data_IF_321548228024
#
_entry.id   IF_321548228024
#
_cell.length_a   1.000
_cell.length_b   1.000
_cell.length_c   1.000
_cell.angle_alpha   90.00
_cell.angle_beta   90.00
_cell.angle_gamma   90.00
#
_symmetry.space_group_name_H-M   'P 1'
#
loop_
_entity.id
_entity.type
_entity.pdbx_description
1 polymer ?
#
# COMPACT_ATOMS: atom_id res chain seq x y z
N UNK A 1 -7.38 -3.92 7.16
CA UNK A 1 -6.20 -3.79 5.89
C UNK A 1 -6.88 -3.74 4.12
N UNK A 2 -8.00 -4.56 4.10
CA UNK A 2 -8.96 -4.15 2.76
C UNK A 2 -9.54 -2.39 2.68
N UNK A 3 -9.52 -1.92 3.66
CA UNK A 3 -9.73 -0.35 3.55
C UNK A 3 -9.08 0.35 3.27
N UNK A 4 -7.86 0.07 3.88
CA UNK A 4 -6.26 0.90 3.77
C UNK A 4 -5.81 0.47 2.02
N UNK A 5 -5.66 -0.28 1.93
CA UNK A 5 -4.96 -1.11 0.66
C UNK A 5 -6.09 -0.27 -0.88
N UNK A 6 -7.36 -0.23 -0.50
CA UNK A 6 -8.40 -0.04 -1.67
C UNK A 6 -7.92 1.67 -1.46
N UNK A 7 -7.57 2.60 -0.38
CA UNK A 7 -7.76 3.74 -0.51
C UNK A 7 -6.14 3.88 -1.02
N UNK A 8 -5.06 3.43 -0.52
CA UNK A 8 -3.60 3.31 -1.63
C UNK A 8 -3.53 3.07 -3.15
N UNK A 9 -4.20 1.86 -3.29
CA UNK A 9 -4.66 1.64 -4.90
C UNK A 9 -5.48 3.06 -5.34
N UNK A 10 -6.53 3.51 -5.12
CA UNK A 10 -7.10 4.98 -5.92
C UNK A 10 -5.92 5.80 -5.28
N UNK A 11 -5.69 6.24 -4.58
CA UNK A 11 -4.60 7.13 -4.47
C UNK A 11 -3.37 7.27 -5.50
N UNK A 12 -2.93 5.88 -6.01
CA UNK A 12 -2.38 5.70 -6.92
C UNK A 12 -2.65 5.77 -8.62
N UNK A 13 -4.06 5.10 -8.28
CA UNK A 13 -4.72 5.65 -9.67
C UNK A 13 -4.99 6.57 -9.86
N UNK A 14 -5.21 7.91 -8.88
CA UNK A 14 -5.34 8.90 -9.01
C UNK A 14 -4.02 10.22 -9.45
N UNK A 15 -2.84 9.73 -9.28
CA UNK A 15 -1.88 9.88 -9.17
C UNK A 15 -1.34 9.68 -10.45
N UNK A 16 -1.75 8.73 -11.34
CA UNK A 16 -1.48 7.89 -12.57
C UNK A 16 -0.36 7.15 -12.48
N UNK A 17 -0.02 6.71 -11.32
CA UNK A 17 1.00 6.12 -11.53
C UNK A 17 0.40 3.94 -11.44
N UNK A 18 0.38 3.40 -12.50
CA UNK A 18 -0.06 2.33 -12.29
C UNK A 18 0.52 0.95 -12.14
N UNK A 19 1.81 1.25 -11.87
CA UNK A 19 3.21 0.47 -11.05
C UNK A 19 1.95 -0.03 -9.52
N UNK A 20 2.25 1.08 -8.58
CA UNK A 20 1.67 1.31 -7.69
C UNK A 20 0.22 0.73 -7.64
N UNK A 21 -0.04 1.39 -7.83
CA UNK A 21 -1.76 1.16 -8.20
C UNK A 21 -2.11 -0.65 -8.17
N UNK A 22 -1.34 -1.07 -9.42
CA UNK A 22 -1.61 -2.20 -9.77
C UNK A 22 -0.82 -3.01 -8.52
N UNK A 23 0.41 -2.49 -7.69
CA UNK A 23 0.65 -3.69 -6.91
C UNK A 23 -0.27 -3.95 -5.53
N UNK A 24 -0.98 -2.54 -5.03
CA UNK A 24 -2.12 -2.83 -4.23
C UNK A 24 -3.32 -3.31 -4.96
N UNK A 25 -3.73 -3.85 -5.68
CA UNK A 25 -4.86 -4.10 -6.35
C UNK A 25 -4.58 -5.74 -6.09
N UNK A 26 -3.52 -6.06 -7.09
CA UNK A 26 -2.97 -7.41 -6.34
C UNK A 26 -3.47 -7.69 -5.00
N UNK A 27 -2.81 -6.68 -3.97
CA UNK A 27 -3.12 -7.34 -2.82
C UNK A 27 -4.08 -7.17 -1.69
N UNK A 28 -5.09 -6.19 -2.40
CA UNK A 28 -6.58 -7.00 -2.18
C UNK A 28 -7.25 -7.94 -2.50
N UNK A 29 -6.98 -7.90 -3.70
CA UNK A 29 -7.37 -9.79 -4.38
C UNK A 29 -6.79 -10.54 -3.41
N UNK A 30 -5.53 -10.79 -3.02
CA UNK A 30 -4.64 -11.78 -2.15
C UNK A 30 -5.19 -11.85 -0.54
N UNK A 31 -5.40 -10.70 0.16
CA UNK A 31 -6.55 -10.68 1.37
C UNK A 31 -8.01 -10.96 0.58
N UNK A 32 -8.69 -10.77 -0.31
CA UNK A 32 -10.06 -10.86 -0.47
C UNK A 32 -10.03 -12.54 -0.84
N UNK A 33 -9.36 -13.22 -1.29
CA UNK A 33 -9.13 -14.84 -1.56
C UNK A 33 -8.65 -15.39 -0.42
N UNK A 34 -8.38 -14.99 0.91
CA UNK A 34 -7.55 -15.85 1.92
C UNK A 34 -8.85 -16.33 2.04
N UNK A 35 -8.73 -17.41 2.46
CA UNK A 35 -9.95 -18.31 3.37
C UNK A 35 -9.40 -18.69 4.65
N UNK A 36 -8.39 -18.79 4.95
CA UNK A 36 -7.58 -18.80 6.35
C UNK A 36 -7.18 -17.24 6.68
N UNK A 37 -7.04 -16.97 8.34
CA UNK A 37 -6.07 -16.23 8.95
C UNK A 37 -4.69 -16.28 8.61
N UNK A 38 -4.38 -17.78 8.32
CA UNK A 38 -2.89 -18.03 8.05
C UNK A 38 -2.37 -17.22 6.55
N UNK A 39 -3.49 -17.24 5.67
CA UNK A 39 -3.12 -16.81 4.43
C UNK A 39 -2.81 -15.12 4.34
N UNK A 40 -3.42 -14.60 5.43
CA UNK A 40 -3.79 -13.25 5.59
C UNK A 40 -2.89 -13.12 6.51
N UNK A 41 -2.09 -13.65 7.36
CA UNK A 41 -0.74 -13.54 8.00
C UNK A 41 0.42 -13.30 6.97
N UNK A 42 -0.04 -14.37 5.91
CA UNK A 42 1.22 -14.79 5.01
C UNK A 42 1.56 -13.12 3.78
N UNK A 43 0.36 -12.77 3.57
CA UNK A 43 -0.59 -11.62 3.00
C UNK A 43 0.72 -10.82 3.39
N UNK A 44 0.33 -10.24 4.78
CA UNK A 44 0.92 -9.44 5.91
C UNK A 44 2.32 -9.46 5.98
N UNK A 45 3.29 -10.41 6.17
CA UNK A 45 4.90 -10.51 6.17
C UNK A 45 5.40 -10.01 4.41
N UNK A 46 4.42 -10.41 3.44
CA UNK A 46 4.58 -9.34 2.29
C UNK A 46 4.53 -8.48 2.39
N UNK A 47 3.63 -7.47 2.96
CA UNK A 47 3.32 -6.46 2.56
C UNK A 47 4.51 -5.52 3.75
N UNK A 48 4.62 -6.11 4.67
CA UNK A 48 6.02 -5.49 5.04
C UNK A 48 7.58 -5.65 5.06
N UNK A 49 7.31 -6.76 3.84
CA UNK A 49 8.79 -7.21 3.21
C UNK A 49 8.54 -5.59 2.06
N UNK A 50 8.02 -4.87 1.41
CA UNK A 50 7.75 -3.79 0.65
C UNK A 50 8.49 -2.10 1.52
N UNK A 51 8.32 -2.58 2.59
CA UNK A 51 8.88 -1.51 3.45
C UNK A 51 10.50 -1.35 3.86
N UNK A 52 10.97 -2.74 3.12
CA UNK A 52 13.03 -2.52 3.21
C UNK A 52 13.43 -2.43 1.85
N UNK A 53 14.69 -2.44 2.03
CA UNK A 53 15.51 -1.71 0.97
C UNK A 53 15.08 -0.76 0.09
N UNK A 54 16.24 -0.20 -0.77
CA UNK A 54 15.99 0.83 -1.58
C UNK A 54 15.22 0.74 -2.76
N UNK A 55 14.34 2.17 -2.87
CA UNK A 55 13.27 2.00 -3.56
C UNK A 55 12.18 1.51 -2.91
N UNK A 56 11.85 1.27 -1.70
CA UNK A 56 10.75 0.48 -0.87
C UNK A 56 9.52 1.28 -0.88
N UNK A 57 8.48 1.02 -0.39
CA UNK A 57 7.58 1.69 -0.11
C UNK A 57 7.64 2.98 0.61
N UNK A 58 8.50 3.02 1.67
CA UNK A 58 8.55 3.67 1.98
C UNK A 58 9.46 4.90 1.95
N UNK A 59 10.02 4.84 0.88
CA UNK A 59 10.25 6.09 -0.42
C UNK A 59 10.09 6.60 -1.46
N UNK A 60 8.46 5.81 -1.71
CA UNK A 60 7.50 6.35 -2.67
C UNK A 60 6.74 7.67 -2.50
N UNK A 61 7.33 8.41 -3.40
CA UNK A 61 6.10 10.42 -3.27
C UNK A 61 5.47 10.36 -4.27
N UNK A 62 4.25 11.07 -4.00
CA UNK A 62 3.57 10.94 -5.35
C UNK A 62 3.88 12.49 -6.24
N UNK A 63 4.22 12.41 -7.36
CA UNK A 63 4.86 13.53 -8.35
C UNK A 63 3.41 13.36 -9.52
N UNK A 64 2.81 14.94 -9.30
CA UNK A 64 1.93 15.18 -10.19
C UNK A 64 2.35 16.09 -11.25
N UNK A 65 2.34 16.07 -12.35
CA UNK A 65 2.85 17.11 -13.44
C UNK A 65 4.26 17.69 -13.29
N UNK A 66 4.80 16.88 -12.31
CA UNK A 66 5.92 17.97 -12.05
C UNK A 66 6.61 18.78 -10.50
N UNK A 67 4.81 18.23 -10.25
CA UNK A 67 5.13 19.01 -8.51
C UNK A 67 4.65 18.03 -7.37
N UNK A 68 4.92 18.01 -6.30
CA UNK A 68 4.91 17.62 -5.19
C UNK A 68 3.49 18.30 -4.53
N UNK A 69 2.13 17.92 -4.45
CA UNK A 69 0.91 17.95 -4.06
C UNK A 69 1.51 17.56 -2.67
N UNK A 70 0.95 18.48 -1.96
CA UNK A 70 1.05 18.17 -0.64
C UNK A 70 0.20 17.37 -0.03
N UNK A 71 -1.21 17.56 -0.34
CA UNK A 71 -2.32 16.57 0.03
C UNK A 71 -2.39 15.10 0.15
N UNK A 72 -2.29 14.99 -1.39
CA UNK A 72 -1.58 13.64 -1.75
C UNK A 72 -0.30 12.57 -0.95
N UNK A 73 0.29 13.45 -0.54
CA UNK A 73 1.51 13.08 -0.20
C UNK A 73 1.54 12.78 1.60
N UNK A 74 0.73 13.79 2.05
CA UNK A 74 0.10 13.63 3.26
C UNK A 74 -0.80 12.61 4.01
N UNK A 75 -1.80 12.72 2.86
CA UNK A 75 -2.55 10.94 2.62
C UNK A 75 -1.77 10.04 2.41
N UNK A 76 -0.82 9.60 1.41
CA UNK A 76 -0.23 8.63 1.18
C UNK A 76 0.58 8.53 2.81
N UNK A 77 1.03 9.30 3.60
CA UNK A 77 2.02 9.16 4.56
C UNK A 77 1.07 8.50 6.23
N UNK A 78 -0.64 8.78 5.45
CA UNK A 78 -1.36 8.59 6.50
C UNK A 78 -1.91 7.39 6.69
N UNK A 79 -1.86 6.77 5.16
CA UNK A 79 -2.06 4.93 4.08
C UNK A 79 -0.80 4.47 4.97
N UNK A 80 0.05 4.39 4.36
CA UNK A 80 1.26 4.11 4.63
C UNK A 80 1.73 3.79 6.01
N UNK A 81 1.54 4.67 6.83
CA UNK A 81 1.95 4.04 8.29
C UNK A 81 0.87 3.04 9.04
N UNK A 82 -0.38 3.61 8.39
CA UNK A 82 -1.59 2.53 9.05
C UNK A 82 -1.58 0.99 8.37
N UNK A 83 -1.06 0.86 7.35
CA UNK A 83 -1.08 -0.42 6.52
C UNK A 83 0.00 -1.07 7.09
N UNK A 84 1.23 -0.49 7.39
CA UNK A 84 2.23 -1.14 8.25
C UNK A 84 1.94 -1.27 9.64
N UNK A 85 0.94 -0.84 10.43
CA UNK A 85 0.75 -0.90 11.83
C UNK A 85 -0.76 -2.24 11.46
N UNK A 86 -0.95 -2.33 11.28
CA UNK A 86 -2.15 -3.50 10.59
C UNK A 86 -1.31 -4.58 10.03
N UNK A 87 -0.30 -4.56 9.44
CA UNK A 87 0.09 -5.61 8.55
C UNK A 87 1.36 -5.94 9.60
N UNK A 88 2.01 -5.69 11.09
CA UNK A 88 2.05 -5.91 12.15
C UNK A 88 2.08 -6.94 12.90
N UNK A 89 0.53 -6.54 13.12
CA UNK A 89 -0.86 -7.16 14.22
C UNK A 89 -0.78 -8.47 13.58
N UNK A 90 -0.42 -8.57 12.02
CA UNK A 90 -1.51 -9.92 11.59
C UNK A 90 -0.19 -10.62 11.29
N UNK A 91 0.89 -10.23 11.06
CA UNK A 91 1.97 -11.02 10.73
C UNK A 91 2.20 -11.66 11.49
#
# INVERSE_FOLDING_TARGET
MLETLSALEKLFVDARDASWAKAFQALLEEVQASDSPADVSDTSRNILHMYRGMGSFNDVLIYTNGTYPRGPNEELDLLRNRLYEIALQLA
#
